data_IF_603114765741
#
_entry.id   IF_603114765741
#
_cell.length_a   1.000
_cell.length_b   1.000
_cell.length_c   1.000
_cell.angle_alpha   90.00
_cell.angle_beta   90.00
_cell.angle_gamma   90.00
#
_symmetry.space_group_name_H-M   'P 1'
#
loop_
_entity.id
_entity.type
_entity.pdbx_description
1 polymer ?
#
# COMPACT_ATOMS: atom_id res chain seq x y z
N UNK A 1 10.41 10.00 -19.39
CA UNK A 1 11.40 9.78 -20.33
C UNK A 1 11.73 8.53 -19.43
N UNK A 2 11.80 7.57 -20.43
CA UNK A 2 11.71 5.93 -19.14
C UNK A 2 13.59 5.46 -18.19
N UNK A 3 13.27 4.80 -17.41
CA UNK A 3 14.96 4.08 -17.23
C UNK A 3 16.04 4.02 -18.51
N UNK A 4 17.26 4.36 -18.07
CA UNK A 4 18.40 3.71 -18.44
C UNK A 4 18.41 2.25 -19.39
N UNK A 5 18.82 2.39 -20.60
CA UNK A 5 19.01 1.09 -20.81
C UNK A 5 19.79 0.06 -20.14
N UNK A 6 21.11 0.15 -19.19
CA UNK A 6 21.99 -0.09 -18.96
C UNK A 6 21.22 -0.57 -17.11
N UNK A 7 20.37 -0.01 -16.59
CA UNK A 7 19.37 0.03 -15.32
C UNK A 7 18.91 -0.85 -15.71
N UNK A 8 18.44 -0.92 -16.90
CA UNK A 8 16.87 -1.73 -17.12
C UNK A 8 17.72 -3.02 -17.08
N UNK A 9 19.23 -3.16 -17.82
CA UNK A 9 19.90 -4.92 -17.89
C UNK A 9 20.08 -5.19 -16.23
N UNK A 10 20.63 -4.08 -15.33
CA UNK A 10 20.41 -4.92 -13.66
C UNK A 10 19.02 -5.23 -13.34
N UNK A 11 18.13 -4.16 -13.59
CA UNK A 11 16.66 -4.24 -12.93
C UNK A 11 16.59 -6.03 -13.18
N UNK A 12 16.55 -6.14 -14.73
CA UNK A 12 16.24 -7.32 -15.38
C UNK A 12 17.04 -8.91 -14.60
N UNK A 13 17.78 -8.86 -14.21
CA UNK A 13 19.08 -9.60 -13.33
C UNK A 13 18.53 -9.92 -11.80
N UNK A 14 17.55 -8.56 -11.55
CA UNK A 14 17.30 -9.19 -9.91
C UNK A 14 16.59 -10.11 -9.42
N UNK A 15 16.99 -11.05 -8.55
CA UNK A 15 16.19 -11.96 -8.09
C UNK A 15 15.90 -11.51 -6.53
N UNK A 16 14.74 -11.48 -6.53
CA UNK A 16 13.55 -11.61 -5.16
C UNK A 16 14.81 -12.59 -3.79
N UNK A 17 14.98 -13.82 -4.21
CA UNK A 17 15.60 -14.33 -2.95
C UNK A 17 17.46 -14.01 -2.95
N UNK A 18 18.07 -13.12 -3.24
CA UNK A 18 19.43 -12.51 -2.85
C UNK A 18 18.30 -11.65 -1.99
N UNK A 19 17.69 -10.75 -2.00
CA UNK A 19 17.08 -9.61 -0.66
C UNK A 19 16.68 -10.62 0.25
N UNK A 20 15.79 -12.05 0.41
CA UNK A 20 15.39 -13.23 1.26
C UNK A 20 16.63 -13.39 1.54
N UNK A 21 17.58 -13.72 1.19
CA UNK A 21 18.83 -14.27 1.82
C UNK A 21 19.98 -13.59 2.60
N UNK A 22 19.97 -11.77 2.26
CA UNK A 22 20.52 -10.81 2.91
C UNK A 22 19.47 -10.67 3.70
N UNK A 23 18.29 -10.61 3.89
CA UNK A 23 17.27 -10.07 5.21
C UNK A 23 17.46 -11.53 6.16
N UNK A 24 17.60 -12.38 5.76
CA UNK A 24 17.87 -14.14 6.66
C UNK A 24 19.04 -13.48 7.78
N UNK A 25 20.39 -13.25 6.68
CA UNK A 25 21.23 -13.07 7.35
C UNK A 25 21.40 -11.77 8.46
N UNK A 26 20.66 -10.77 8.91
CA UNK A 26 20.02 -10.08 9.67
C UNK A 26 19.74 -10.87 11.10
N UNK A 27 18.88 -11.76 11.20
CA UNK A 27 18.20 -12.44 12.09
C UNK A 27 18.98 -12.16 13.50
N UNK A 28 20.16 -12.67 13.40
CA UNK A 28 21.41 -12.40 14.64
C UNK A 28 21.31 -11.58 15.20
N UNK A 29 20.92 -10.39 14.80
CA UNK A 29 20.85 -8.71 14.92
C UNK A 29 19.32 -8.32 15.57
N UNK A 30 18.30 -9.13 15.69
CA UNK A 30 17.15 -9.15 15.98
C UNK A 30 16.73 -8.98 17.53
N UNK A 31 17.65 -10.02 18.15
CA UNK A 31 17.21 -9.95 19.61
C UNK A 31 18.13 -8.80 20.62
N UNK A 32 18.90 -7.97 19.74
CA UNK A 32 19.38 -6.37 20.36
C UNK A 32 18.71 -5.20 19.95
N UNK A 33 17.06 -5.61 19.26
CA UNK A 33 16.26 -4.21 18.71
C UNK A 33 17.02 -4.06 17.45
N UNK A 34 17.40 -4.88 16.35
CA UNK A 34 17.92 -3.85 15.61
C UNK A 34 17.68 -4.61 14.25
N UNK A 35 17.05 -3.73 13.54
CA UNK A 35 17.37 -4.21 11.83
C UNK A 35 18.38 -4.31 11.06
N UNK A 36 19.78 -3.80 11.61
CA UNK A 36 21.48 -3.71 10.46
C UNK A 36 21.85 -4.13 11.91
N UNK A 37 23.65 -4.70 11.43
CA UNK A 37 24.10 -4.89 12.52
C UNK A 37 24.84 -3.47 12.94
N UNK A 38 25.22 -3.29 14.07
CA UNK A 38 25.66 -2.15 14.88
C UNK A 38 27.12 -1.75 13.81
N UNK A 39 27.54 -2.69 13.43
CA UNK A 39 28.85 -1.90 12.39
C UNK A 39 28.32 -1.35 11.08
N UNK A 40 27.16 -1.63 10.96
CA UNK A 40 26.65 -1.46 9.66
C UNK A 40 26.62 0.36 9.18
N UNK A 41 27.22 1.14 8.10
CA UNK A 41 27.93 2.67 8.08
C UNK A 41 26.49 3.03 7.75
N UNK A 42 25.54 2.57 7.18
CA UNK A 42 24.20 2.83 6.35
C UNK A 42 23.17 3.43 7.45
N UNK A 43 23.29 2.27 8.54
CA UNK A 43 22.36 2.57 9.64
C UNK A 43 21.25 3.92 10.12
N UNK A 44 22.09 4.75 9.76
CA UNK A 44 21.97 6.34 10.15
C UNK A 44 21.65 7.12 8.80
N UNK A 45 21.17 8.15 8.36
CA UNK A 45 21.14 9.01 7.60
C UNK A 45 21.72 8.45 6.71
N UNK A 46 21.11 7.23 5.97
CA UNK A 46 21.82 6.57 4.96
C UNK A 46 22.26 7.46 3.08
N UNK A 47 20.98 7.94 2.76
CA UNK A 47 21.20 8.95 1.94
C UNK A 47 22.69 10.16 1.52
N UNK A 48 22.28 10.81 2.84
CA UNK A 48 23.20 11.94 3.00
C UNK A 48 24.78 11.08 2.82
N UNK A 49 24.68 10.04 4.01
CA UNK A 49 26.43 9.06 4.02
C UNK A 49 26.54 8.49 2.65
N UNK A 50 25.91 8.16 1.75
CA UNK A 50 25.87 7.72 0.27
C UNK A 50 26.61 8.65 -0.24
N UNK A 51 25.80 9.90 -0.39
CA UNK A 51 26.08 11.17 -1.02
C UNK A 51 27.47 11.71 -1.02
N UNK A 52 27.89 11.84 0.48
CA UNK A 52 29.33 12.03 0.93
C UNK A 52 30.40 10.97 0.43
N UNK A 53 30.18 10.30 0.45
CA UNK A 53 31.12 9.26 0.18
C UNK A 53 31.28 9.06 -1.34
N UNK A 54 30.29 8.77 -1.89
CA UNK A 54 30.48 8.68 -3.65
C UNK A 54 31.14 10.27 -3.98
N UNK A 55 30.45 11.29 -3.58
CA UNK A 55 30.93 12.44 -4.24
C UNK A 55 32.60 12.43 -3.96
N UNK A 56 33.35 12.46 -2.38
CA UNK A 56 34.49 11.96 -2.42
C UNK A 56 34.98 11.12 -3.17
N UNK A 57 34.79 10.35 -3.98
CA UNK A 57 35.31 9.51 -4.75
C UNK A 57 35.73 8.06 -4.02
N UNK A 58 34.51 8.02 -2.86
CA UNK A 58 34.03 6.65 -2.35
C UNK A 58 33.94 5.70 -3.17
N UNK A 59 33.76 4.38 -2.76
CA UNK A 59 33.60 3.07 -2.90
C UNK A 59 32.51 2.79 -2.04
N UNK A 60 30.93 2.96 -2.07
CA UNK A 60 30.13 2.57 -1.02
C UNK A 60 30.50 0.96 -0.44
N UNK A 61 30.00 0.69 1.04
CA UNK A 61 30.16 -0.89 1.21
C UNK A 61 28.77 -1.42 0.60
N UNK A 62 29.26 -2.33 0.01
CA UNK A 62 28.07 -2.95 -1.01
C UNK A 62 27.58 -4.17 -0.22
N UNK A 63 27.76 -4.38 0.66
CA UNK A 63 26.87 -5.14 2.04
C UNK A 63 26.20 -4.60 3.08
N UNK A 64 26.70 -3.30 3.36
CA UNK A 64 26.50 -2.56 4.09
C UNK A 64 25.20 -1.75 3.66
N UNK A 65 24.93 -1.37 2.52
CA UNK A 65 23.99 -0.76 1.10
C UNK A 65 23.16 -1.89 1.42
N UNK A 66 23.56 -3.22 1.36
CA UNK A 66 22.49 -4.13 0.62
C UNK A 66 21.58 -4.63 1.82
N UNK A 67 22.25 -4.81 3.09
CA UNK A 67 21.46 -4.80 4.51
C UNK A 67 20.61 -3.99 4.73
N UNK A 68 20.58 -2.57 4.30
CA UNK A 68 19.81 -1.61 4.54
C UNK A 68 18.68 -1.92 3.82
N UNK A 69 18.61 -1.65 2.08
CA UNK A 69 17.92 -1.98 1.60
C UNK A 69 16.54 -3.37 1.89
N UNK A 70 17.19 -4.45 2.05
CA UNK A 70 16.93 -5.40 2.56
C UNK A 70 16.05 -5.41 4.04
N UNK A 71 16.41 -4.73 4.72
CA UNK A 71 15.87 -4.43 6.02
C UNK A 71 14.58 -3.08 5.78
N UNK A 72 15.15 -2.21 5.30
CA UNK A 72 14.13 -0.86 5.33
C UNK A 72 12.59 -1.32 4.30
N UNK A 73 12.52 -2.40 3.66
CA UNK A 73 11.05 -2.19 3.15
C UNK A 73 9.75 -2.55 4.21
N UNK A 74 10.03 -3.27 5.33
CA UNK A 74 9.19 -3.02 6.43
C UNK A 74 9.21 -1.95 7.06
N UNK A 75 10.39 -1.28 7.21
CA UNK A 75 9.89 0.82 7.55
C UNK A 75 9.72 1.38 6.74
N UNK A 76 10.00 1.15 5.43
CA UNK A 76 9.49 2.41 4.54
C UNK A 76 7.73 1.77 4.22
N UNK A 77 7.21 0.96 4.52
CA UNK A 77 5.61 0.63 4.60
C UNK A 77 5.34 1.09 5.65
N UNK A 78 5.91 1.04 6.85
CA UNK A 78 5.06 0.99 8.13
C UNK A 78 5.30 3.20 7.86
N UNK A 79 6.17 3.60 7.62
CA UNK A 79 6.05 5.12 7.11
C UNK A 79 5.02 5.87 6.17
N UNK A 80 4.73 4.80 5.50
CA UNK A 80 3.68 5.02 4.00
C UNK A 80 2.24 4.61 4.90
N UNK A 81 2.21 3.88 5.95
CA UNK A 81 1.18 3.77 6.88
C UNK A 81 0.72 4.99 7.85
N UNK A 82 1.63 5.53 8.05
CA UNK A 82 1.98 6.70 8.99
C UNK A 82 1.47 8.05 8.46
N UNK A 83 2.14 8.37 7.02
CA UNK A 83 1.82 9.80 6.56
C UNK A 83 0.08 9.47 5.93
N UNK A 84 -0.81 8.29 5.68
CA UNK A 84 -1.90 7.67 5.07
C UNK A 84 -2.70 7.93 6.26
N UNK A 85 -2.27 7.78 7.51
CA UNK A 85 -3.03 7.91 9.25
C UNK A 85 -3.17 9.71 9.10
N UNK A 86 -2.10 10.46 8.90
CA UNK A 86 -1.71 11.67 8.95
C UNK A 86 -1.93 12.31 7.82
N UNK A 87 -2.42 11.86 6.67
CA UNK A 87 -3.40 12.18 5.58
C UNK A 87 -5.12 12.44 5.51
N UNK A 88 -5.50 11.19 6.40
CA UNK A 88 -6.77 11.18 6.82
C UNK A 88 -7.32 12.04 7.72
N UNK A 89 -6.37 12.50 9.01
CA UNK A 89 -6.36 13.47 9.99
C UNK A 89 -6.38 14.63 9.51
N UNK A 90 -6.13 14.79 8.29
CA UNK A 90 -5.56 16.28 7.78
C UNK A 90 -7.15 16.73 7.23
N UNK A 91 -7.57 15.53 6.08
CA UNK A 91 -8.92 15.66 5.53
C UNK A 91 -9.99 15.71 6.56
N UNK A 92 -9.88 15.13 7.30
CA UNK A 92 -10.84 14.81 8.63
C UNK A 92 -11.34 16.54 9.33
N UNK A 93 -9.99 17.36 9.22
CA UNK A 93 -10.41 19.04 9.92
C UNK A 93 -10.45 19.49 8.73
N UNK A 94 -10.68 19.23 7.50
CA UNK A 94 -10.79 19.78 6.67
C UNK A 94 -9.99 20.56 5.77
N UNK A 95 -8.81 19.57 5.87
CA UNK A 95 -7.40 20.18 4.94
C UNK A 95 -6.88 19.51 3.74
N UNK A 96 -7.35 19.54 2.68
CA UNK A 96 -7.49 18.97 1.61
C UNK A 96 -6.29 19.17 1.31
N UNK A 97 -5.53 19.74 1.55
CA UNK A 97 -3.47 20.09 0.79
C UNK A 97 -2.73 19.77 1.64
N UNK A 98 -2.72 19.56 2.83
CA UNK A 98 -2.10 18.76 3.68
C UNK A 98 -2.31 17.26 3.57
N UNK A 99 -3.71 17.07 3.38
CA UNK A 99 -3.82 15.63 3.41
C UNK A 99 -3.31 14.85 1.94
N UNK A 100 -3.64 15.28 0.44
CA UNK A 100 -2.95 15.22 -0.48
C UNK A 100 -1.57 15.35 -0.32
N UNK A 101 -0.96 16.08 -0.10
CA UNK A 101 0.89 16.16 0.24
C UNK A 101 1.20 14.66 1.48
N UNK A 102 0.46 14.60 2.07
CA UNK A 102 0.91 13.64 3.36
C UNK A 102 0.56 12.56 2.44
N UNK A 103 -0.60 12.20 1.52
CA UNK A 103 -1.03 10.42 1.14
C UNK A 103 -0.09 10.85 -0.08
N UNK A 104 0.45 11.53 -0.97
CA UNK A 104 2.19 11.73 -2.00
C UNK A 104 2.80 10.74 -1.06
N UNK A 105 3.40 11.49 -0.01
CA UNK A 105 4.73 10.51 1.18
C UNK A 105 3.94 9.50 0.85
N UNK A 106 2.72 8.89 1.76
CA UNK A 106 2.71 7.55 1.69
C UNK A 106 2.98 6.82 0.17
N UNK A 107 2.38 7.67 -0.86
CA UNK A 107 2.54 6.81 -2.13
C UNK A 107 4.10 6.41 -2.23
N UNK A 108 4.88 7.40 -2.16
CA UNK A 108 6.45 7.33 -2.70
C UNK A 108 6.70 5.75 -1.59
N UNK A 109 6.60 6.26 0.17
CA UNK A 109 7.20 4.90 0.70
C UNK A 109 6.31 3.70 0.42
N UNK A 110 5.64 3.47 0.08
CA UNK A 110 4.41 1.92 -0.36
C UNK A 110 5.51 2.16 -1.63
N UNK A 111 5.88 2.78 -2.83
CA UNK A 111 6.87 2.41 -3.82
C UNK A 111 8.24 1.81 -3.60
N UNK A 112 8.75 2.72 -2.27
CA UNK A 112 9.98 1.50 -2.13
C UNK A 112 9.97 0.98 -1.10
N UNK A 113 8.48 1.20 -0.79
CA UNK A 113 8.92 0.00 -0.24
C UNK A 113 9.38 -1.46 -0.81
N UNK A 114 7.77 -1.62 -1.60
CA UNK A 114 7.55 -2.76 -2.70
C UNK A 114 8.95 -2.81 -3.55
N UNK A 115 9.77 -1.61 -4.38
CA UNK A 115 11.32 -1.60 -4.88
C UNK A 115 12.03 -1.98 -4.11
N UNK A 116 12.20 -2.23 -2.60
CA UNK A 116 12.88 -2.61 -2.03
C UNK A 116 12.99 -4.28 -1.75
N UNK A 117 11.41 -4.58 -1.43
CA UNK A 117 11.41 -6.20 -1.33
C UNK A 117 11.35 -6.49 -2.85
N UNK A 118 11.91 -6.54 -3.54
CA UNK A 118 12.78 -6.54 -4.96
C UNK A 118 13.68 -6.21 -5.27
N UNK A 119 15.12 -5.53 -4.32
CA UNK A 119 16.21 -5.70 -3.98
C UNK A 119 17.10 -4.30 -4.51
N UNK A 120 15.63 -2.89 -5.13
CA UNK A 120 16.11 -1.74 -5.40
C UNK A 120 15.93 -0.61 -4.28
N UNK A 121 17.30 -0.19 -3.98
CA UNK A 121 17.27 1.17 -3.45
C UNK A 121 17.32 2.13 -3.93
N UNK A 122 16.39 2.96 -2.97
CA UNK A 122 15.99 4.63 -3.57
C UNK A 122 16.72 5.67 -2.59
N UNK A 123 18.13 6.52 -3.34
CA UNK A 123 18.55 6.95 -2.44
C UNK A 123 18.67 8.55 -2.90
N UNK A 124 18.12 9.62 -2.83
CA UNK A 124 18.26 10.33 -3.35
C UNK A 124 18.45 10.55 -4.64
N UNK A 125 20.03 10.45 -5.30
CA UNK A 125 20.69 10.83 -6.59
C UNK A 125 21.47 9.38 -7.28
N UNK A 126 21.37 8.57 -5.90
CA UNK A 126 22.61 7.68 -5.92
C UNK A 126 21.42 6.01 -5.52
N UNK A 127 21.23 5.47 -6.75
CA UNK A 127 20.08 4.27 -6.25
C UNK A 127 21.23 2.94 -6.47
N UNK A 128 20.68 1.60 -5.67
CA UNK A 128 21.31 0.38 -5.97
C UNK A 128 20.41 -0.60 -6.52
N UNK A 129 20.87 -1.54 -6.63
CA UNK A 129 20.08 -2.86 -6.85
C UNK A 129 21.14 -3.61 -5.99
N UNK A 130 20.12 -5.02 -5.66
CA UNK A 130 20.75 -5.59 -4.77
C UNK A 130 20.68 -7.12 -5.56
N UNK A 131 21.89 -7.11 -7.13
CA UNK A 131 22.52 -8.21 -7.75
C UNK A 131 23.05 -9.11 -7.32
N UNK A 132 22.79 -9.44 -5.72
CA UNK A 132 23.73 -11.06 -5.15
C UNK A 132 23.19 -10.87 -3.55
N UNK A 133 23.08 -11.75 -2.63
CA UNK A 133 23.71 -11.50 -1.69
C UNK A 133 24.39 -10.66 -1.39
N UNK A 134 24.01 -9.94 -0.21
CA UNK A 134 25.13 -8.87 0.10
C UNK A 134 25.87 -8.25 -0.90
N UNK A 135 25.49 -8.11 -2.17
CA UNK A 135 26.34 -7.17 -3.16
C UNK A 135 25.25 -6.04 -3.65
N UNK A 136 25.17 -5.02 -3.43
CA UNK A 136 24.61 -4.01 -4.38
C UNK A 136 25.35 -3.29 -5.27
N UNK A 137 24.69 -3.00 -6.23
CA UNK A 137 25.28 -2.27 -7.37
C UNK A 137 24.62 -1.10 -7.95
N UNK A 138 25.75 -0.34 -7.40
CA UNK A 138 25.01 1.26 -8.12
C UNK A 138 24.46 1.24 -9.46
N UNK A 139 23.30 1.81 -9.43
CA UNK A 139 22.65 2.28 -10.59
C UNK A 139 23.25 3.70 -11.34
N UNK A 140 23.26 3.85 -12.97
CA UNK A 140 23.90 4.89 -13.40
C UNK A 140 23.24 5.88 -13.07
N UNK A 141 21.76 5.95 -13.34
CA UNK A 141 21.13 7.06 -13.73
C UNK A 141 21.14 8.15 -11.80
N UNK A 142 20.89 9.51 -11.83
CA UNK A 142 21.15 10.07 -10.92
C UNK A 142 19.89 10.63 -10.66
N UNK A 143 18.41 10.60 -11.06
CA UNK A 143 17.38 11.10 -11.67
C UNK A 143 17.25 11.32 -9.53
N UNK A 144 16.15 12.77 -9.52
CA UNK A 144 15.65 12.55 -7.41
C UNK A 144 14.79 11.11 -7.37
N UNK A 145 14.73 11.30 -5.86
CA UNK A 145 13.98 9.96 -5.82
C UNK A 145 12.41 10.21 -6.01
N UNK A 146 11.85 10.84 -6.44
CA UNK A 146 10.47 10.67 -6.70
C UNK A 146 10.26 10.19 -8.19
N UNK A 147 10.99 10.82 -9.01
CA UNK A 147 11.44 10.59 -10.56
C UNK A 147 11.65 9.06 -10.67
N UNK A 148 13.06 8.58 -9.73
CA UNK A 148 13.57 7.14 -9.77
C UNK A 148 12.51 6.53 -9.58
N UNK A 149 11.55 6.57 -8.33
CA UNK A 149 10.64 5.29 -8.03
C UNK A 149 9.26 5.56 -8.72
N UNK A 150 8.79 6.44 -9.29
CA UNK A 150 8.12 6.52 -10.48
C UNK A 150 8.49 5.21 -11.89
N UNK A 151 9.92 5.73 -12.30
CA UNK A 151 10.34 5.38 -12.95
C UNK A 151 10.50 3.68 -13.18
N UNK A 152 10.96 3.70 -11.89
CA UNK A 152 11.21 2.25 -11.54
C UNK A 152 10.52 1.68 -11.56
N UNK A 153 9.23 1.78 -10.42
CA UNK A 153 7.86 1.19 -10.33
C UNK A 153 6.79 0.35 -12.10
N UNK A 154 7.19 2.02 -12.94
CA UNK A 154 6.66 1.67 -14.06
C UNK A 154 7.48 0.54 -14.68
N UNK A 155 8.71 0.49 -14.72
CA UNK A 155 9.25 -0.32 -15.87
C UNK A 155 9.13 -1.95 -14.85
N UNK A 156 9.14 -2.09 -13.64
CA UNK A 156 9.27 -3.38 -12.87
C UNK A 156 8.02 -3.64 -13.12
N UNK A 157 7.03 -2.75 -13.27
CA UNK A 157 5.67 -3.50 -13.49
C UNK A 157 5.00 -4.20 -14.50
N UNK A 158 6.21 -4.02 -15.50
CA UNK A 158 5.72 -4.11 -16.88
C UNK A 158 6.22 -5.72 -17.08
N UNK A 159 7.09 -6.35 -15.95
CA UNK A 159 7.75 -7.86 -15.92
C UNK A 159 6.77 -8.87 -15.07
N UNK A 160 6.80 -10.04 -15.80
CA UNK A 160 6.14 -11.27 -15.43
C UNK A 160 6.47 -11.41 -13.84
N UNK A 161 7.38 -10.84 -13.34
CA UNK A 161 7.87 -11.27 -11.64
C UNK A 161 6.03 -10.28 -10.88
N UNK A 162 6.36 -9.45 -11.46
CA UNK A 162 5.29 -8.35 -10.86
C UNK A 162 4.00 -8.74 -11.20
N UNK A 163 4.01 -9.51 -11.79
CA UNK A 163 2.31 -10.11 -12.24
C UNK A 163 2.06 -11.14 -11.15
N UNK A 164 3.40 -12.12 -11.07
CA UNK A 164 3.04 -13.34 -10.23
C UNK A 164 3.45 -12.46 -8.74
N UNK A 165 4.10 -12.18 -8.50
CA UNK A 165 4.72 -11.47 -6.71
C UNK A 165 3.03 -10.80 -6.95
N UNK A 166 2.01 -10.30 -7.68
CA UNK A 166 0.87 -9.94 -7.45
C UNK A 166 -0.43 -11.01 -7.23
N UNK A 167 -0.41 -11.80 -8.07
CA UNK A 167 -0.90 -13.22 -7.87
C UNK A 167 -1.14 -13.35 -6.63
N UNK A 168 0.16 -13.85 -6.29
CA UNK A 168 0.61 -14.86 -4.35
C UNK A 168 0.09 -13.87 -3.47
N UNK A 169 0.28 -12.36 -3.61
CA UNK A 169 0.09 -11.57 -2.32
C UNK A 169 -1.27 -11.18 -2.01
N UNK A 170 -1.87 -11.09 -3.20
CA UNK A 170 -3.58 -10.69 -2.83
C UNK A 170 -4.60 -11.85 -2.34
N UNK A 171 -4.74 -12.55 -1.19
CA UNK A 171 -5.78 -13.67 -0.65
C UNK A 171 -6.70 -13.50 -0.16
N UNK A 172 -7.73 -13.17 -0.98
CA UNK A 172 -9.25 -13.22 -0.93
C UNK A 172 -9.87 -14.78 -0.34
N UNK A 173 -10.23 -14.69 1.20
CA UNK A 173 -10.19 -15.81 1.64
C UNK A 173 -9.24 -16.84 2.38
N UNK A 174 -8.09 -16.04 2.26
CA UNK A 174 -6.80 -16.83 2.76
C UNK A 174 -5.97 -17.02 1.22
N UNK A 175 -6.95 -17.04 -0.13
CA UNK A 175 -6.41 -18.02 -1.34
C UNK A 175 -6.08 -16.99 -2.63
N UNK A 176 -4.74 -17.34 -2.63
CA UNK A 176 -4.33 -16.49 -3.55
C UNK A 176 -4.81 -16.65 -4.90
N UNK A 177 -4.82 -15.27 -5.71
CA UNK A 177 -5.21 -14.87 -6.98
C UNK A 177 -4.56 -16.14 -7.87
N UNK A 178 -3.61 -16.31 -7.52
CA UNK A 178 -3.05 -17.05 -8.43
C UNK A 178 -4.01 -18.72 -8.69
N UNK A 179 -4.37 -19.34 -7.35
CA UNK A 179 -5.23 -20.46 -6.99
C UNK A 179 -6.58 -20.02 -7.55
N UNK A 180 -7.50 -18.84 -7.53
CA UNK A 180 -8.62 -18.58 -7.39
C UNK A 180 -8.62 -18.43 -9.18
N UNK A 181 -7.20 -18.49 -10.38
CA UNK A 181 -7.44 -18.38 -11.54
C UNK A 181 -6.72 -19.83 -11.90
N UNK A 182 -6.57 -20.60 -11.07
CA UNK A 182 -6.36 -21.81 -11.99
C UNK A 182 -6.95 -22.36 -12.88
N UNK A 183 -8.48 -22.73 -12.93
CA UNK A 183 -8.86 -22.75 -14.15
C UNK A 183 -9.25 -21.93 -15.08
N UNK A 184 -8.47 -20.79 -15.26
CA UNK A 184 -8.16 -19.57 -16.05
C UNK A 184 -7.02 -19.29 -16.47
N UNK A 185 -5.98 -19.72 -16.14
CA UNK A 185 -4.47 -19.51 -16.32
C UNK A 185 -3.66 -18.76 -15.63
N UNK A 186 -3.88 -18.89 -14.27
CA UNK A 186 -3.54 -18.75 -12.75
C UNK A 186 -3.03 -16.82 -12.68
N UNK A 187 -2.06 -16.67 -12.53
CA UNK A 187 -1.54 -16.00 -12.30
C UNK A 187 -1.29 -14.56 -13.65
N UNK A 188 -1.16 -15.57 -15.10
CA UNK A 188 -0.53 -14.63 -16.50
C UNK A 188 -2.72 -14.48 -16.41
N UNK A 189 -3.24 -14.47 -16.07
CA UNK A 189 -4.49 -14.30 -16.31
C UNK A 189 -4.86 -13.05 -15.52
N UNK A 190 -4.37 -12.70 -14.46
CA UNK A 190 -4.27 -11.58 -13.47
C UNK A 190 -3.19 -10.54 -13.99
N UNK A 191 -2.02 -10.83 -14.55
CA UNK A 191 -0.77 -10.08 -14.53
C UNK A 191 -0.94 -8.56 -15.53
N UNK A 192 -1.78 -8.77 -16.58
CA UNK A 192 -1.79 -7.33 -17.25
C UNK A 192 -3.02 -6.26 -16.32
N UNK A 193 -3.77 -6.80 -15.50
CA UNK A 193 -4.65 -5.89 -14.30
C UNK A 193 -3.79 -5.50 -13.58
N UNK A 194 -2.94 -6.26 -13.07
CA UNK A 194 -1.87 -6.03 -11.98
C UNK A 194 -0.98 -5.26 -12.35
N UNK A 195 -0.85 -4.98 -13.72
CA UNK A 195 0.40 -3.93 -14.14
C UNK A 195 0.22 -2.66 -14.39
N UNK A 196 -2.02 -2.49 -14.87
CA UNK A 196 -2.37 -1.64 -14.84
C UNK A 196 -2.44 -0.89 -13.62
N UNK A 197 -2.42 -1.55 -12.67
CA UNK A 197 -3.23 -0.87 -11.48
C UNK A 197 -1.74 -0.03 -10.60
N UNK A 198 -0.47 -1.26 -10.89
CA UNK A 198 0.50 -0.21 -10.26
C UNK A 198 1.18 0.71 -10.79
N UNK A 199 0.70 0.95 -12.14
CA UNK A 199 0.58 2.31 -13.02
C UNK A 199 0.03 3.49 -12.25
N UNK A 200 -1.52 2.97 -12.31
CA UNK A 200 -2.22 3.83 -11.61
C UNK A 200 -2.07 3.94 -10.28
N UNK A 201 -1.87 3.18 -9.45
CA UNK A 201 -1.57 3.41 -7.87
C UNK A 201 -0.14 4.06 -7.97
N UNK A 202 0.62 4.15 -9.06
CA UNK A 202 1.80 4.87 -8.81
C UNK A 202 1.88 6.25 -9.10
N UNK A 203 0.73 6.57 -9.87
CA UNK A 203 0.52 7.86 -10.72
C UNK A 203 1.02 9.21 -10.56
N UNK A 204 1.01 9.63 -8.95
CA UNK A 204 1.19 10.65 -8.51
C UNK A 204 2.63 11.15 -7.63
N UNK A 205 3.28 9.76 -8.48
CA UNK A 205 4.84 9.49 -8.37
C UNK A 205 5.41 10.46 -9.77
N UNK A 206 4.55 10.52 -10.70
CA UNK A 206 4.96 10.95 -11.74
C UNK A 206 4.85 12.71 -11.89
N UNK A 207 3.08 13.04 -11.63
CA UNK A 207 2.63 14.33 -11.49
C UNK A 207 3.63 15.28 -10.47
N UNK A 208 3.38 14.92 -9.21
CA UNK A 208 3.53 15.65 -8.17
C UNK A 208 4.96 16.39 -8.03
N UNK A 209 5.86 15.35 -8.65
CA UNK A 209 7.48 16.63 -8.79
C UNK A 209 7.26 17.30 -9.90
N UNK A 210 6.66 17.36 -10.31
CA UNK A 210 6.91 18.20 -11.73
C UNK A 210 5.05 19.23 -11.24
N UNK A 211 4.43 19.42 -10.38
CA UNK A 211 3.53 19.97 -10.03
C UNK A 211 4.02 21.36 -9.14
N UNK A 212 4.67 21.74 -9.82
CA UNK A 212 5.29 23.27 -9.28
C UNK A 212 3.56 23.71 -8.45
N UNK A 213 3.40 23.99 -9.37
CA UNK A 213 1.81 24.35 -8.92
C UNK A 213 1.42 23.87 -7.50
N UNK A 214 0.56 22.76 -8.05
CA UNK A 214 0.24 22.23 -6.81
C UNK A 214 0.98 22.41 -4.81
N UNK A 215 2.55 21.98 -5.60
CA UNK A 215 3.03 22.30 -4.42
C UNK A 215 3.19 23.89 -3.79
N UNK A 216 3.07 24.53 -5.07
CA UNK A 216 2.90 26.01 -4.58
C UNK A 216 1.54 26.54 -4.05
N UNK A 217 0.40 25.61 -4.37
CA UNK A 217 -0.84 26.09 -3.85
C UNK A 217 -0.79 25.41 -2.53
N UNK A 218 -0.48 24.46 -2.21
CA UNK A 218 -0.03 23.76 -0.88
C UNK A 218 0.91 24.21 0.19
N UNK A 219 1.91 24.49 -0.12
CA UNK A 219 2.83 25.40 0.37
C UNK A 219 3.08 27.04 0.30
N UNK A 220 3.04 27.74 -0.85
CA UNK A 220 2.83 29.08 -0.85
C UNK A 220 1.95 29.99 -1.09
N UNK A 221 0.27 29.42 -1.23
CA UNK A 221 -0.39 30.24 -1.30
C UNK A 221 -1.40 30.07 -0.19
N UNK A 222 -1.80 31.28 0.56
CA UNK A 222 -2.15 31.07 1.73
C UNK A 222 -3.96 30.25 1.88
N UNK A 223 -4.22 29.55 2.80
CA UNK A 223 -5.20 28.66 3.34
C UNK A 223 -6.65 29.91 3.27
N UNK A 224 -7.32 29.87 2.56
CA UNK A 224 -8.53 30.98 2.74
C UNK A 224 -9.57 31.53 1.81
N UNK A 225 -9.02 31.42 0.94
CA UNK A 225 -8.97 32.58 -0.51
C UNK A 225 -10.51 31.69 -0.65
N UNK A 226 -11.56 32.22 -1.35
CA UNK A 226 -12.57 32.07 -1.72
C UNK A 226 -12.93 31.03 -2.93
N UNK A 227 -13.01 29.99 -3.35
CA UNK A 227 -13.18 29.05 -4.35
C UNK A 227 -11.12 28.11 -4.46
N UNK A 228 -10.47 28.51 -3.50
CA UNK A 228 -9.59 28.20 -3.74
C UNK A 228 -9.18 26.07 -3.26
N UNK A 229 -10.49 25.70 -2.25
CA UNK A 229 -10.93 24.83 -2.20
C UNK A 229 -11.97 24.60 -1.30
N UNK A 230 -12.28 23.28 -1.30
CA UNK A 230 -13.89 23.21 -0.52
C UNK A 230 -13.70 21.59 -0.49
N UNK A 231 -14.22 20.89 0.79
CA UNK A 231 -14.45 19.80 1.23
C UNK A 231 -15.47 19.72 2.00
N UNK A 232 -16.67 18.71 1.83
CA UNK A 232 -17.83 18.47 2.77
C UNK A 232 -17.17 17.49 4.12
N UNK A 233 -17.92 18.15 5.21
CA UNK A 233 -17.67 17.29 6.44
C UNK A 233 -18.29 15.95 6.26
N UNK A 234 -19.07 16.13 5.61
CA UNK A 234 -20.10 14.30 5.32
C UNK A 234 -19.15 13.62 4.26
N UNK A 235 -18.57 14.12 3.27
CA UNK A 235 -17.68 13.76 2.44
C UNK A 235 -16.27 12.98 2.53
N UNK A 236 -15.74 13.80 3.58
CA UNK A 236 -14.35 13.72 4.11
C UNK A 236 -14.59 12.49 5.45
N UNK A 237 -16.21 12.53 6.18
CA UNK A 237 -16.30 11.60 7.35
C UNK A 237 -16.52 9.84 6.23
N UNK A 238 -17.28 9.80 5.40
CA UNK A 238 -18.11 9.11 4.56
C UNK A 238 -16.81 8.31 4.08
N UNK A 239 -15.81 9.28 2.90
CA UNK A 239 -14.67 8.62 2.78
C UNK A 239 -13.67 7.87 3.81
N UNK A 240 -13.76 8.25 4.97
CA UNK A 240 -12.57 8.11 6.07
C UNK A 240 -13.19 6.46 6.28
N UNK A 241 -14.71 6.54 6.87
CA UNK A 241 -15.15 5.40 7.39
C UNK A 241 -15.67 4.22 6.09
N UNK A 242 -15.15 4.49 4.71
CA UNK A 242 -15.48 3.59 3.44
C UNK A 242 -13.75 2.95 3.58
N UNK A 243 -13.04 4.03 3.50
CA UNK A 243 -11.26 3.38 3.74
C UNK A 243 -11.11 2.22 4.73
N UNK A 244 -11.44 2.89 5.98
CA UNK A 244 -11.41 1.45 6.79
C UNK A 244 -12.39 -0.13 6.82
N UNK A 245 -13.32 0.88 5.86
CA UNK A 245 -14.25 -0.54 5.75
C UNK A 245 -13.46 -1.50 4.66
N UNK A 246 -12.66 -0.53 3.91
CA UNK A 246 -11.67 -1.35 3.11
C UNK A 246 -10.80 -2.01 3.45
N UNK A 247 -10.15 -1.53 4.50
CA UNK A 247 -9.03 -2.43 5.07
C UNK A 247 -9.14 -3.68 6.08
N UNK A 248 -10.50 -3.69 6.65
CA UNK A 248 -11.01 -4.48 7.45
C UNK A 248 -10.31 -6.36 7.41
N UNK A 249 -9.78 -6.79 8.51
CA UNK A 249 -9.02 -7.97 8.16
C UNK A 249 -10.30 -9.04 8.47
N UNK A 250 -9.77 -10.24 7.97
CA UNK A 250 -9.92 -11.26 8.71
C UNK A 250 -9.54 -12.60 9.27
N UNK A 251 -9.77 -13.60 10.09
CA UNK A 251 -9.26 -14.67 10.72
C UNK A 251 -8.44 -14.95 9.61
N UNK A 252 -8.81 -15.50 8.10
CA UNK A 252 -7.98 -15.75 7.01
C UNK A 252 -6.72 -14.95 6.31
N UNK A 253 -7.32 -13.80 6.86
CA UNK A 253 -6.74 -12.69 5.85
C UNK A 253 -6.58 -11.15 6.32
N UNK A 254 -5.08 -10.70 6.34
CA UNK A 254 -5.41 -9.33 7.26
C UNK A 254 -5.78 -8.27 6.28
N UNK A 255 -6.40 -8.50 4.89
CA UNK A 255 -6.79 -7.50 4.23
C UNK A 255 -7.94 -7.96 3.42
N UNK A 256 -9.08 -8.94 4.00
CA UNK A 256 -10.04 -9.82 3.20
C UNK A 256 -10.40 -8.29 2.81
N UNK A 257 -11.26 -7.54 2.99
CA UNK A 257 -12.53 -6.26 2.42
C UNK A 257 -11.66 -6.18 1.38
N UNK A 258 -10.33 -5.30 0.83
CA UNK A 258 -10.19 -4.80 -0.16
C UNK A 258 -9.65 -6.56 -0.92
N UNK A 259 -9.28 -7.33 -0.71
CA UNK A 259 -8.91 -8.35 -1.81
C UNK A 259 -10.07 -9.13 -2.29
N UNK A 260 -11.21 -8.99 -1.46
CA UNK A 260 -12.57 -9.85 -2.64
C UNK A 260 -12.88 -8.31 -3.59
N UNK A 261 -12.69 -7.34 -3.07
CA UNK A 261 -13.15 -6.44 -4.59
C UNK A 261 -12.45 -6.37 -5.55
N UNK A 262 -10.78 -7.09 -4.71
CA UNK A 262 -9.19 -7.27 -6.31
C UNK A 262 -10.36 -8.46 -7.04
N UNK A 263 -10.30 -9.50 -6.67
CA UNK A 263 -10.78 -10.72 -6.85
C UNK A 263 -12.01 -10.79 -8.10
N UNK A 264 -13.51 -9.85 -7.20
CA UNK A 264 -14.66 -9.20 -8.46
C UNK A 264 -13.68 -8.79 -9.49
N UNK A 265 -13.36 -7.37 -9.33
CA UNK A 265 -12.72 -7.03 -10.57
C UNK A 265 -12.18 -7.55 -11.21
N UNK A 266 -10.89 -8.65 -10.81
CA UNK A 266 -10.04 -8.94 -11.85
C UNK A 266 -11.08 -10.17 -12.56
N UNK A 267 -12.44 -10.95 -12.49
CA UNK A 267 -12.60 -11.73 -12.75
C UNK A 267 -13.79 -11.09 -14.06
N UNK A 268 -14.73 -10.06 -13.21
CA UNK A 268 -15.25 -9.21 -14.05
C UNK A 268 -13.85 -8.58 -15.57
N UNK A 269 -12.93 -8.34 -15.49
CA UNK A 269 -12.33 -7.41 -16.30
C UNK A 269 -11.52 -8.38 -17.37
N UNK A 270 -11.46 -9.61 -17.05
CA UNK A 270 -11.28 -11.15 -17.51
C UNK A 270 -12.05 -11.54 -18.28
N UNK A 271 -13.37 -11.17 -18.01
CA UNK A 271 -14.75 -11.59 -18.35
C UNK A 271 -14.66 -11.04 -19.97
N UNK A 272 -14.24 -9.53 -19.45
CA UNK A 272 -14.72 -8.10 -20.49
C UNK A 272 -13.56 -8.50 -21.67
N UNK A 273 -12.37 -9.04 -21.33
CA UNK A 273 -11.24 -8.84 -22.36
C UNK A 273 -11.51 -10.57 -22.74
N UNK A 274 -11.84 -11.34 -22.61
CA UNK A 274 -12.06 -12.61 -23.15
C UNK A 274 -13.43 -12.80 -24.12
N UNK A 275 -14.39 -12.36 -23.75
CA UNK A 275 -15.88 -12.05 -24.58
C UNK A 275 -16.30 -11.01 -25.09
N UNK A 276 -14.91 -9.61 -24.82
CA UNK A 276 -15.98 -8.32 -25.66
C UNK A 276 -17.69 -7.58 -24.61
N UNK A 277 -17.50 -8.79 -23.43
CA UNK A 277 -19.10 -7.88 -23.21
C UNK A 277 -18.67 -8.16 -21.76
N UNK A 278 -19.73 -7.22 -21.12
CA UNK A 278 -19.70 -6.10 -20.01
C UNK A 278 -20.62 -7.12 -18.73
N UNK A 279 -20.09 -7.32 -17.76
CA UNK A 279 -20.51 -8.60 -16.61
C UNK A 279 -22.50 -8.21 -16.35
N UNK A 280 -22.28 -6.88 -15.96
CA UNK A 280 -23.62 -5.97 -15.86
C UNK A 280 -24.66 -6.36 -16.57
N UNK A 281 -24.45 -6.55 -18.48
CA UNK A 281 -24.70 -6.69 -19.13
C UNK A 281 -25.16 -7.94 -19.59
N UNK A 282 -24.56 -8.68 -19.07
CA UNK A 282 -24.65 -10.32 -19.66
C UNK A 282 -24.54 -11.56 -18.26
N UNK A 283 -25.69 -10.88 -17.15
CA UNK A 283 -25.26 -11.96 -15.80
C UNK A 283 -25.60 -12.92 -15.86
N UNK A 284 -26.38 -14.12 -16.80
CA UNK A 284 -26.01 -14.87 -17.09
C UNK A 284 -25.16 -15.66 -17.75
N UNK A 285 -24.44 -15.33 -18.54
CA UNK A 285 -22.95 -15.61 -18.98
C UNK A 285 -21.69 -15.69 -18.02
N UNK A 286 -22.01 -13.97 -17.52
CA UNK A 286 -20.82 -13.75 -16.49
C UNK A 286 -21.02 -14.83 -15.70
N UNK A 287 -22.49 -15.38 -15.03
CA UNK A 287 -22.37 -16.60 -13.95
C UNK A 287 -21.41 -17.68 -14.27
N UNK A 288 -21.79 -18.21 -15.31
CA UNK A 288 -21.25 -19.39 -16.59
C UNK A 288 -19.49 -19.25 -16.26
N UNK A 289 -19.25 -18.08 -16.40
CA UNK A 289 -17.88 -18.03 -16.49
C UNK A 289 -17.47 -17.61 -15.13
N UNK A 290 -17.88 -17.12 -13.92
CA UNK A 290 -17.46 -17.17 -12.92
C UNK A 290 -17.72 -18.53 -12.19
N UNK A 291 -18.67 -19.32 -12.22
CA UNK A 291 -18.79 -20.42 -11.34
C UNK A 291 -17.64 -21.70 -11.59
N UNK A 292 -17.02 -22.18 -12.39
CA UNK A 292 -15.74 -22.51 -12.54
C UNK A 292 -14.42 -22.18 -11.73
N UNK A 293 -14.44 -20.65 -11.54
CA UNK A 293 -13.24 -19.71 -10.84
C UNK A 293 -13.54 -20.36 -9.40
N UNK A 294 -14.74 -20.31 -8.79
CA UNK A 294 -15.01 -20.51 -7.45
C UNK A 294 -15.58 -21.91 -7.14
N UNK A 295 -15.85 -22.91 -7.88
CA UNK A 295 -16.14 -24.20 -7.77
C UNK A 295 -14.72 -25.04 -7.42
N UNK A 296 -13.35 -24.33 -8.14
CA UNK A 296 -12.35 -25.10 -8.22
C UNK A 296 -11.55 -24.64 -7.10
N UNK A 297 -12.11 -24.11 -5.95
CA UNK A 297 -11.64 -23.77 -4.67
C UNK A 297 -11.63 -24.58 -3.59
N UNK A 298 -12.97 -25.85 -3.60
CA UNK A 298 -13.22 -27.06 -2.78
C UNK A 298 -13.70 -26.00 -1.61
N UNK A 299 -14.48 -25.06 -1.72
CA UNK A 299 -15.12 -24.42 -1.01
C UNK A 299 -16.36 -25.09 0.21
N UNK A 300 -16.71 -25.35 0.93
CA UNK A 300 -18.25 -25.68 1.18
C UNK A 300 -19.11 -25.21 0.37
N UNK A 301 -20.34 -25.89 0.10
CA UNK A 301 -21.69 -25.33 -0.76
C UNK A 301 -22.17 -24.00 -0.54
N UNK A 302 -22.31 -23.40 1.04
CA UNK A 302 -22.47 -22.38 1.33
C UNK A 302 -21.41 -20.99 1.25
N UNK A 303 -20.08 -21.53 1.25
CA UNK A 303 -19.15 -20.14 0.86
C UNK A 303 -19.29 -20.40 -0.59
N UNK A 304 -19.26 -21.46 -1.11
CA UNK A 304 -19.46 -20.75 -2.76
C UNK A 304 -20.57 -20.48 -2.86
N UNK A 305 -21.98 -20.50 -2.88
CA UNK A 305 -23.02 -19.79 -2.58
C UNK A 305 -22.81 -18.15 -2.48
N UNK A 306 -22.44 -17.88 -0.88
CA UNK A 306 -21.63 -16.75 -0.66
C UNK A 306 -21.08 -15.65 -1.79
N UNK A 307 -19.65 -16.65 -2.28
CA UNK A 307 -18.95 -15.99 -3.29
C UNK A 307 -19.24 -15.76 -4.50
N UNK A 308 -20.65 -16.72 -5.15
CA UNK A 308 -20.59 -16.51 -6.48
C UNK A 308 -21.97 -15.25 -6.10
N UNK A 309 -23.04 -14.71 -5.24
CA UNK A 309 -23.60 -13.89 -4.28
C UNK A 309 -22.66 -12.25 -4.89
N UNK A 310 -21.64 -12.40 -3.73
CA UNK A 310 -20.62 -11.44 -3.95
C UNK A 310 -20.18 -10.74 -5.45
N UNK A 311 -19.47 -11.93 -6.06
CA UNK A 311 -18.91 -11.97 -7.19
C UNK A 311 -20.18 -11.42 -8.37
N UNK A 312 -20.98 -12.00 -8.31
CA UNK A 312 -22.22 -11.24 -9.28
C UNK A 312 -23.09 -9.95 -8.43
N UNK A 313 -22.59 -9.78 -7.51
CA UNK A 313 -22.86 -8.10 -7.48
C UNK A 313 -24.26 -8.05 -6.63
N UNK A 314 -24.59 -9.61 -6.09
CA UNK A 314 -26.29 -9.34 -5.22
C UNK A 314 -26.24 -9.32 -4.25
N UNK A 315 -25.01 -9.19 -3.22
CA UNK A 315 -25.08 -8.81 -1.95
C UNK A 315 -24.28 -7.40 -1.55
N UNK A 316 -22.99 -7.40 -2.43
CA UNK A 316 -22.43 -5.89 -2.20
C UNK A 316 -22.24 -5.46 -3.91
N UNK A 317 -23.38 -4.57 -4.05
CA UNK A 317 -23.95 -4.19 -5.83
C UNK A 317 -22.32 -3.06 -6.34
N UNK A 318 -21.39 -1.90 -5.13
CA UNK A 318 -20.76 -1.90 -5.43
C UNK A 318 -19.35 -2.00 -5.41
N UNK A 319 -18.43 -1.45 -5.87
CA UNK A 319 -16.71 -1.86 -5.34
C UNK A 319 -16.78 -0.72 -4.08
N UNK A 320 -15.44 -1.17 -3.39
CA UNK A 320 -15.34 -0.15 -2.16
C UNK A 320 -14.77 1.05 -2.90
N UNK A 321 -15.12 2.33 -2.34
CA UNK A 321 -15.14 3.42 -3.07
C UNK A 321 -13.64 4.06 -3.12
N UNK A 322 -12.67 3.31 -2.67
CA UNK A 322 -11.01 3.81 -2.69
C UNK A 322 -10.64 3.16 -4.26
N UNK A 323 -11.77 2.05 -4.71
CA UNK A 323 -10.76 2.04 -5.83
C UNK A 323 -11.78 2.84 -7.36
N UNK A 324 -13.27 3.43 -7.22
CA UNK A 324 -13.98 4.74 -7.24
C UNK A 324 -12.75 6.07 -8.06
N UNK A 325 -12.33 6.12 -6.53
CA UNK A 325 -11.73 7.56 -5.83
C UNK A 325 -10.33 7.55 -6.52
N UNK A 326 -9.83 6.33 -6.75
CA UNK A 326 -8.48 6.21 -6.80
C UNK A 326 -8.18 6.06 -8.33
N UNK A 327 -8.93 6.27 -9.52
CA UNK A 327 -9.38 6.60 -11.32
C UNK A 327 -9.46 7.94 -11.10
N UNK A 328 -9.77 8.80 -10.12
CA UNK A 328 -10.10 10.47 -10.58
C UNK A 328 -8.74 11.30 -10.46
N UNK A 329 -8.47 12.38 -10.91
CA UNK A 329 -7.32 13.23 -11.04
C UNK A 329 -7.34 14.13 -9.87
N UNK A 330 -6.02 13.65 -9.57
CA UNK A 330 -5.60 14.44 -8.27
C UNK A 330 -5.89 16.11 -8.01
N UNK A 331 -5.61 16.37 -9.02
CA UNK A 331 -5.93 17.71 -9.76
C UNK A 331 -7.20 18.63 -9.35
N UNK A 332 -8.15 17.51 -9.00
CA UNK A 332 -10.07 17.83 -8.40
C UNK A 332 -9.82 18.85 -7.67
N UNK A 333 -10.94 19.45 -7.16
CA UNK A 333 -10.70 20.56 -6.13
C UNK A 333 -11.15 20.12 -4.68
N UNK A 334 -12.88 18.96 -5.27
CA UNK A 334 -13.41 18.20 -4.34
C UNK A 334 -13.20 17.16 -3.96
N UNK A 335 -12.73 15.90 -4.80
CA UNK A 335 -11.85 14.76 -4.64
C UNK A 335 -10.37 14.53 -5.05
N UNK A 336 -10.07 15.33 -5.15
CA UNK A 336 -8.13 15.46 -5.39
C UNK A 336 -7.28 14.82 -4.40
N UNK A 337 -7.79 15.12 -3.28
CA UNK A 337 -7.14 14.68 -1.83
C UNK A 337 -7.42 12.87 -1.44
N UNK A 338 -8.73 12.62 -1.47
CA UNK A 338 -9.21 11.23 -1.54
C UNK A 338 -8.70 10.37 -2.93
N UNK A 339 -8.72 11.06 -3.69
CA UNK A 339 -8.06 9.92 -5.03
C UNK A 339 -6.20 9.90 -4.37
N UNK A 340 -5.51 10.63 -4.60
CA UNK A 340 -4.13 10.44 -3.92
C UNK A 340 -4.04 9.92 -2.83
N UNK A 341 -5.07 9.56 -1.23
CA UNK A 341 -5.15 8.77 -0.63
C UNK A 341 -5.66 7.49 -1.21
N UNK A 342 -6.43 7.18 -1.84
CA UNK A 342 -7.10 6.15 -2.22
C UNK A 342 -6.14 4.78 -3.04
N UNK A 343 -5.15 5.64 -4.21
CA UNK A 343 -3.83 5.31 -4.74
C UNK A 343 -3.04 4.64 -3.67
N UNK A 344 -2.22 5.54 -2.66
CA UNK A 344 -1.41 5.24 -1.12
C UNK A 344 -2.20 4.19 -1.19
N UNK A 345 -3.49 4.24 -0.43
CA UNK A 345 -3.71 3.24 0.31
C UNK A 345 -3.46 1.42 -0.74
N UNK A 346 -4.04 1.73 -1.87
CA UNK A 346 -3.84 0.42 -2.73
C UNK A 346 -2.37 -0.29 -2.89
N UNK A 347 -1.97 0.19 -3.46
CA UNK A 347 -0.40 0.68 -3.25
C UNK A 347 0.31 0.10 -2.10
N UNK A 348 -0.25 0.94 -0.72
CA UNK A 348 0.34 0.26 0.92
C UNK A 348 -0.14 -0.93 1.13
N UNK A 349 -1.02 -1.93 0.23
CA UNK A 349 -1.75 -2.76 0.16
C UNK A 349 -0.91 -3.83 -0.20
N UNK A 350 0.01 -3.57 -1.51
CA UNK A 350 0.74 -4.11 -2.28
C UNK A 350 2.07 -4.40 -1.72
N UNK A 351 2.40 -2.76 -1.16
CA UNK A 351 3.78 -3.40 -0.48
C UNK A 351 3.72 -3.95 1.26
N UNK A 352 2.56 -3.82 2.17
CA UNK A 352 2.56 -4.32 2.90
C UNK A 352 2.63 -6.33 2.45
N UNK A 353 1.79 -6.52 1.42
CA UNK A 353 1.63 -8.14 1.17
C UNK A 353 2.89 -8.43 0.97
N UNK A 354 3.56 -7.51 -0.33
CA UNK A 354 5.04 -7.98 -0.68
C UNK A 354 6.19 -8.05 0.74
N UNK A 355 6.41 -7.39 1.34
CA UNK A 355 6.87 -7.02 2.59
C UNK A 355 6.59 -8.29 3.90
N UNK A 356 5.20 -8.61 3.56
CA UNK A 356 4.98 -10.04 4.73
C UNK A 356 5.64 -11.10 4.36
N UNK A 357 5.19 -11.63 2.92
CA UNK A 357 5.96 -12.52 1.61
C UNK A 357 7.20 -12.39 2.12
N UNK A 358 7.88 -11.38 1.55
CA UNK A 358 9.41 -11.33 1.88
C UNK A 358 10.12 -11.81 3.69
N UNK A 359 9.23 -11.26 4.30
CA UNK A 359 9.32 -11.78 5.95
C UNK A 359 9.25 -13.15 6.31
N UNK A 360 8.23 -13.33 6.02
CA UNK A 360 8.39 -14.76 5.75
C UNK A 360 9.54 -15.56 5.37
N UNK A 361 9.57 -15.55 3.92
CA UNK A 361 10.34 -16.24 3.07
C UNK A 361 11.89 -16.22 4.00
N UNK A 362 12.32 -15.06 4.23
CA UNK A 362 13.66 -15.12 4.68
C UNK A 362 13.85 -15.74 6.62
N UNK A 363 11.99 -16.21 6.82
CA UNK A 363 11.49 -16.74 8.20
C UNK A 363 11.92 -16.37 9.16
N UNK A 364 11.32 -14.98 9.05
CA UNK A 364 10.97 -13.96 10.01
C UNK A 364 9.50 -14.63 10.97
N UNK A 365 9.76 -14.59 12.06
CA UNK A 365 8.12 -14.35 12.72
C UNK A 365 7.62 -12.91 13.39
N UNK A 366 6.13 -13.04 14.35
CA UNK A 366 5.84 -12.42 14.81
C UNK A 366 6.97 -11.98 15.80
N UNK A 367 7.65 -13.14 16.67
CA UNK A 367 8.27 -12.87 17.92
C UNK A 367 9.70 -12.13 17.22
N UNK A 368 10.09 -11.97 16.02
CA UNK A 368 11.44 -11.66 15.75
C UNK A 368 11.26 -10.30 15.21
N UNK A 369 9.99 -9.99 14.95
CA UNK A 369 9.74 -7.90 14.72
C UNK A 369 9.20 -7.98 16.19
N UNK A 370 8.94 -8.08 17.18
CA UNK A 370 7.91 -7.97 18.08
C UNK A 370 8.53 -6.64 18.93
N UNK A 371 10.13 -6.30 18.80
CA UNK A 371 10.33 -4.98 19.08
C UNK A 371 9.97 -3.70 18.37
N UNK A 372 10.00 -4.57 16.89
CA UNK A 372 9.40 -3.09 16.16
C UNK A 372 7.56 -2.73 16.04
N UNK A 373 6.93 -3.84 16.37
CA UNK A 373 5.47 -4.10 16.45
C UNK A 373 5.33 -3.42 17.91
N UNK A 374 5.54 -3.44 18.68
CA UNK A 374 5.64 -2.81 20.50
C UNK A 374 6.19 -1.44 20.37
N UNK A 375 7.69 -1.34 19.73
CA UNK A 375 7.90 -0.17 19.15
C UNK A 375 7.08 0.87 18.68
N UNK A 376 6.64 0.67 17.56
CA UNK A 376 5.78 1.18 17.07
C UNK A 376 4.63 1.82 17.27
N UNK A 377 3.63 0.08 18.08
CA UNK A 377 2.77 1.07 18.47
C UNK A 377 2.71 1.69 20.05
N UNK A 378 3.38 1.86 21.05
CA UNK A 378 3.61 2.53 21.52
C UNK A 378 4.24 4.09 21.42
N UNK A 379 4.76 3.77 20.31
CA UNK A 379 5.12 5.07 20.02
C UNK A 379 4.71 6.01 19.44
N UNK A 380 3.55 5.23 19.04
CA UNK A 380 2.14 5.90 18.22
C UNK A 380 0.72 6.13 19.35
N UNK A 381 1.23 5.76 20.61
CA UNK A 381 -0.18 5.68 21.72
C UNK A 381 -1.17 4.69 20.76
N UNK A 382 -1.03 3.45 20.44
CA UNK A 382 -2.38 2.33 20.24
C UNK A 382 -2.44 1.89 21.23
N UNK A 383 -1.67 1.56 22.24
CA UNK A 383 -1.69 1.20 23.39
C UNK A 383 -1.01 1.50 24.67
N UNK A 384 -0.95 0.98 26.20
CA UNK A 384 0.02 1.25 26.97
C UNK A 384 0.26 -0.45 27.30
N UNK A 385 1.84 0.19 27.72
CA UNK A 385 2.61 -1.60 27.91
C UNK A 385 2.60 -2.19 26.54
N UNK A 386 2.69 -3.40 26.73
CA UNK A 386 2.88 -4.66 26.22
C UNK A 386 1.48 -5.67 25.65
N UNK A 387 1.62 -4.98 23.94
CA UNK A 387 0.78 -5.57 23.19
C UNK A 387 1.10 -7.27 23.26
N UNK A 388 0.11 -8.32 23.94
CA UNK A 388 0.41 -9.62 23.68
C UNK A 388 -0.64 -10.13 22.87
N UNK A 389 -1.83 -9.90 22.38
CA UNK A 389 -2.69 -9.94 21.53
C UNK A 389 -2.14 -10.11 20.05
N UNK A 390 -3.52 -10.73 19.51
CA UNK A 390 -2.94 -11.35 17.70
C UNK A 390 -2.99 -9.82 17.41
N UNK A 391 -2.04 -9.88 16.09
CA UNK A 391 -2.39 -8.24 15.35
C UNK A 391 -3.20 -8.04 14.93
N UNK A 392 -4.34 -8.85 14.58
CA UNK A 392 -5.45 -8.87 13.53
C UNK A 392 -6.17 -8.45 15.20
N UNK A 393 -6.34 -8.60 15.90
CA UNK A 393 -7.68 -7.46 17.12
C UNK A 393 -7.34 -6.14 16.86
N UNK A 394 -6.40 -5.34 16.27
CA UNK A 394 -6.05 -4.06 16.67
C UNK A 394 -7.34 -3.59 15.60
N UNK A 395 -8.30 -4.61 15.28
CA UNK A 395 -9.28 -3.84 14.73
C UNK A 395 -10.50 -3.73 15.36
N UNK A 396 -10.56 -4.17 16.72
CA UNK A 396 -11.03 -4.41 17.54
C UNK A 396 -11.35 -2.84 18.20
N UNK A 397 -10.32 -2.14 17.98
CA UNK A 397 -10.11 -1.19 18.17
C UNK A 397 -10.94 0.36 17.59
N UNK A 398 -10.57 -0.40 15.86
CA UNK A 398 -11.63 0.32 14.57
C UNK A 398 -12.89 0.50 14.73
N UNK A 399 -13.50 -0.43 15.01
CA UNK A 399 -15.17 -0.97 14.71
C UNK A 399 -16.01 0.21 15.95
N UNK A 400 -15.56 0.41 17.16
CA UNK A 400 -16.17 1.25 17.57
C UNK A 400 -16.41 2.68 17.28
N UNK A 401 -15.34 2.97 16.74
CA UNK A 401 -14.77 4.71 15.93
C UNK A 401 -15.61 4.32 14.74
N UNK A 402 -15.63 3.36 14.27
CA UNK A 402 -16.87 3.33 12.67
C UNK A 402 -18.27 3.43 13.35
N UNK A 403 -18.39 2.45 14.09
CA UNK A 403 -20.06 2.93 15.09
C UNK A 403 -20.03 4.16 15.49
N UNK A 404 -19.35 5.00 16.04
CA UNK A 404 -19.96 6.50 16.27
C UNK A 404 -19.72 6.81 15.38
N UNK A 405 -19.03 6.94 14.14
CA UNK A 405 -19.46 8.03 12.93
C UNK A 405 -20.54 7.30 12.32
N UNK A 406 -20.87 6.34 12.31
CA UNK A 406 -22.65 5.92 12.03
C UNK A 406 -23.27 6.58 12.72
N UNK A 407 -23.53 6.46 14.34
CA UNK A 407 -24.52 7.33 15.10
C UNK A 407 -24.44 8.57 14.29
N UNK A 408 -23.52 9.28 15.01
CA UNK A 408 -23.29 10.75 14.28
C UNK A 408 -23.75 10.69 13.20
N UNK A 409 -23.86 10.54 12.05
CA UNK A 409 -24.40 10.59 10.92
C UNK A 409 -26.00 10.27 10.71
N UNK A 410 -26.50 9.29 11.51
CA UNK A 410 -27.43 9.11 12.07
C UNK A 410 -28.51 10.24 12.28
N UNK A 411 -27.59 10.92 13.36
CA UNK A 411 -28.24 12.02 14.00
C UNK A 411 -28.68 13.28 13.61
N UNK A 412 -27.36 13.40 12.96
CA UNK A 412 -27.58 14.74 11.98
C UNK A 412 -28.11 14.87 10.27
N UNK A 413 -28.39 15.58 10.13
CA UNK A 413 -28.43 15.78 8.30
C UNK A 413 -27.49 16.27 7.61
N UNK A 414 -27.43 16.52 6.28
CA UNK A 414 -26.15 16.01 5.57
C UNK A 414 -25.21 17.74 5.52
N UNK A 415 -25.96 18.32 5.75
CA UNK A 415 -26.02 19.86 5.62
C UNK A 415 -25.30 19.75 7.21
N UNK A 416 -25.43 19.57 8.15
CA UNK A 416 -25.07 19.74 9.82
C UNK A 416 -24.06 18.80 10.20
N UNK A 417 -23.47 17.76 9.52
CA UNK A 417 -22.30 17.36 9.35
C UNK A 417 -21.00 17.98 8.77
N UNK A 418 -20.63 19.01 10.01
CA UNK A 418 -19.79 20.30 9.74
C UNK A 418 -18.84 19.60 10.93
N UNK A 419 -16.87 20.10 10.28
CA UNK A 419 -15.81 20.12 10.75
C UNK A 419 -16.11 20.15 12.16
N UNK A 420 -16.47 21.55 11.89
CA UNK A 420 -16.81 22.02 13.90
C UNK A 420 -17.52 20.79 14.87
N UNK A 421 -18.65 20.52 14.31
CA UNK A 421 -19.45 19.46 14.50
C UNK A 421 -18.79 17.94 15.41
N UNK A 422 -17.84 17.66 13.99
CA UNK A 422 -16.91 16.34 14.26
C UNK A 422 -16.32 16.37 14.89
N UNK A 423 -15.39 17.81 15.13
CA UNK A 423 -14.42 18.34 16.36
C UNK A 423 -14.82 18.12 17.94
N UNK A 424 -16.32 18.33 17.81
CA UNK A 424 -16.51 18.49 19.34
C UNK A 424 -17.23 16.85 19.35
N UNK A 425 -17.92 16.95 18.68
CA UNK A 425 -18.58 15.15 18.94
C UNK A 425 -18.01 14.03 18.94
N UNK A 426 -17.05 13.68 17.68
CA UNK A 426 -16.41 12.75 17.46
C UNK A 426 -14.74 12.31 17.80
N UNK A 427 -14.13 13.38 19.06
CA UNK A 427 -12.58 13.52 19.41
C UNK A 427 -11.81 11.95 18.58
N UNK A 428 -12.78 11.01 19.79
CA UNK A 428 -11.93 9.72 19.68
C UNK A 428 -11.74 9.01 18.20
N UNK A 429 -13.00 9.17 17.22
CA UNK A 429 -13.29 8.89 16.06
C UNK A 429 -12.33 9.56 15.25
N UNK A 430 -12.25 10.97 15.16
CA UNK A 430 -11.17 11.82 14.37
C UNK A 430 -10.15 11.17 14.99
N UNK A 431 -9.03 10.85 15.99
CA UNK A 431 -7.82 10.44 16.26
C UNK A 431 -7.71 9.40 16.00
N UNK A 432 -8.77 8.25 16.12
CA UNK A 432 -8.13 6.94 15.89
C UNK A 432 -8.01 6.36 14.93
N UNK A 433 -9.13 6.77 13.89
CA UNK A 433 -9.37 6.47 12.52
C UNK A 433 -8.06 7.82 11.48
N UNK A 434 -7.18 8.56 12.41
CA UNK A 434 -6.27 9.32 11.92
C UNK A 434 -4.79 8.35 12.36
N UNK A 435 -5.12 6.98 12.49
CA UNK A 435 -4.14 5.99 13.14
C UNK A 435 -4.01 4.54 12.06
N UNK A 436 -3.49 5.16 10.99
CA UNK A 436 -2.96 3.77 9.95
C UNK A 436 -1.86 2.89 10.41
N UNK A 437 -1.36 3.37 11.38
CA UNK A 437 0.11 2.37 11.55
C UNK A 437 -0.66 0.92 12.23
N UNK A 438 -2.18 0.80 12.78
CA UNK A 438 -2.19 -0.19 12.75
C UNK A 438 -2.59 -1.67 12.19
N UNK A 439 -3.11 -0.87 10.85
CA UNK A 439 -2.81 -1.46 9.58
C UNK A 439 -1.41 -1.76 9.64
N UNK A 440 -0.03 -1.20 9.40
CA UNK A 440 1.26 -1.95 9.33
C UNK A 440 1.45 -2.65 10.13
N UNK A 441 1.17 -2.95 11.62
CA UNK A 441 1.75 -3.98 12.54
C UNK A 441 0.41 -5.24 12.05
N UNK A 442 -1.17 -5.45 11.93
CA UNK A 442 -1.51 -6.27 11.61
C UNK A 442 -0.83 -7.07 10.24
N UNK A 443 -0.61 -6.05 9.38
CA UNK A 443 -0.55 -6.41 7.95
C UNK A 443 0.82 -7.35 7.21
N UNK A 444 1.70 -6.85 8.12
CA UNK A 444 3.37 -6.98 8.43
C UNK A 444 4.28 -7.81 9.07
N UNK A 445 2.97 -8.22 10.17
CA UNK A 445 3.52 -8.95 11.32
C UNK A 445 3.06 -10.53 10.47
N UNK A 446 4.22 -11.18 10.48
CA UNK A 446 4.39 -12.87 9.63
C UNK A 446 3.74 -13.90 10.88
#
# INVERSE_FOLDING_TARGET
MAILNRDQRTINRLNRRHVEQTLSGLKSVLGSSRWTTAANRYSTDTATKLEAEIEAGGVPDRRDVSQYIAASCLLHSADGWSYLGKALAALLRGDPHRARHLAYYAELRASTSLLATEGIGVFNKYHFALTARNVATKLITTRGTHRFSWECLEYWSGRASSGQLFAQMIRPYGISLEAWFASAGGASAVAPQAQAWFRQWGFDLQNFPDDRNARNVSSYQPDGIPEAWYIDGRDALEFARDLWASLEPSPLSGFEAIDRNILRISIEKLFVARTGRVACAYPAEFRKFAEPIVKNQSLSPDAEAQWLRYIMRSTSPHDATIFSRSQQQAASLDVGAQAVISRAALLLRVASGSTAMLLQAAGYNAASIAFWAEGLGRGRGLWEGENSGDPLDLWADVTPLLEDVELFQQKYSANEQSFFRMGVELPQALNGLGSCERVAIWSMTP
#
